data_IF_380811114680
#
_entry.id   IF_380811114680
#
_cell.length_a   1.000
_cell.length_b   1.000
_cell.length_c   1.000
_cell.angle_alpha   90.00
_cell.angle_beta   90.00
_cell.angle_gamma   90.00
#
_symmetry.space_group_name_H-M   'P 1'
#
loop_
_entity.id
_entity.type
_entity.pdbx_description
1 polymer ?
#
# COMPACT_ATOMS: atom_id res chain seq x y z
N UNK A 1 -10.41 -5.46 -4.29
CA UNK A 1 -9.36 -5.23 -5.30
C UNK A 1 -8.61 -4.38 -5.13
N UNK A 2 -7.28 -4.80 -5.94
CA UNK A 2 -6.05 -3.42 -5.97
C UNK A 2 -6.21 -3.01 -7.29
N UNK A 3 -6.09 -1.96 -7.54
CA UNK A 3 -5.24 -0.75 -8.59
C UNK A 3 -3.95 -0.21 -8.24
N UNK A 4 -3.07 -0.26 -9.50
CA UNK A 4 -1.71 -0.07 -9.28
C UNK A 4 -1.46 1.26 -10.22
N UNK A 5 -0.52 1.56 -9.87
CA UNK A 5 0.13 2.79 -10.54
C UNK A 5 1.91 3.00 -10.81
N UNK A 6 2.13 3.34 -11.40
CA UNK A 6 3.76 3.89 -11.35
C UNK A 6 4.18 5.18 -11.89
N UNK A 7 4.65 6.29 -11.65
CA UNK A 7 5.16 7.36 -12.28
C UNK A 7 6.73 7.03 -11.91
N UNK A 8 7.14 7.87 -13.16
CA UNK A 8 8.36 8.37 -12.89
C UNK A 8 8.54 9.39 -11.90
N UNK A 9 9.91 9.88 -11.55
CA UNK A 9 10.50 10.72 -10.89
C UNK A 9 11.50 11.00 -10.92
N UNK A 10 12.00 12.41 -10.91
CA UNK A 10 13.37 12.97 -11.30
C UNK A 10 14.42 12.64 -10.02
N UNK A 11 14.05 11.41 -9.24
CA UNK A 11 14.77 11.70 -8.15
C UNK A 11 16.03 10.57 -8.34
N UNK A 12 17.14 10.33 -7.48
CA UNK A 12 18.17 9.27 -7.89
C UNK A 12 18.60 9.14 -6.48
N UNK A 13 19.08 7.70 -5.94
CA UNK A 13 19.59 7.71 -4.30
C UNK A 13 20.15 6.59 -5.00
N UNK A 14 21.64 6.86 -4.30
CA UNK A 14 22.94 5.81 -4.47
C UNK A 14 23.15 5.80 -5.60
N UNK A 15 22.69 6.36 -6.85
CA UNK A 15 23.26 6.23 -8.60
C UNK A 15 21.76 5.13 -9.20
N UNK A 16 20.70 5.20 -8.39
CA UNK A 16 19.95 4.52 -9.07
C UNK A 16 18.80 5.14 -9.13
N UNK A 17 17.56 5.20 -10.37
CA UNK A 17 16.75 5.87 -10.76
C UNK A 17 15.67 5.62 -9.63
N UNK A 18 14.76 6.22 -9.00
CA UNK A 18 13.54 5.85 -7.81
C UNK A 18 12.40 6.51 -8.75
N UNK A 19 11.14 4.92 -8.66
CA UNK A 19 9.99 5.70 -9.16
C UNK A 19 8.86 5.61 -8.28
N UNK A 20 7.80 6.24 -8.15
CA UNK A 20 6.82 6.43 -6.96
C UNK A 20 5.99 5.37 -7.67
N UNK A 21 5.41 4.09 -7.01
CA UNK A 21 3.93 3.58 -6.91
C UNK A 21 3.12 3.85 -6.09
N UNK A 22 1.79 3.98 -6.74
CA UNK A 22 0.82 3.98 -6.20
C UNK A 22 -0.24 2.44 -5.72
N UNK A 23 -0.53 2.34 -4.75
CA UNK A 23 -1.87 1.09 -4.52
C UNK A 23 -3.06 2.12 -4.33
N UNK A 24 -3.76 1.46 -5.26
CA UNK A 24 -5.62 1.78 -4.31
C UNK A 24 -6.23 0.34 -4.15
N UNK A 25 -6.43 0.08 -2.44
CA UNK A 25 -6.95 -1.09 -2.36
C UNK A 25 -8.41 -1.04 -2.01
N UNK A 26 -9.67 -2.10 -2.26
CA UNK A 26 -11.30 -1.71 -2.07
C UNK A 26 -10.65 -2.56 -0.50
N UNK A 27 -11.25 -2.23 0.54
CA UNK A 27 -11.55 -2.38 1.51
C UNK A 27 -12.89 -2.55 2.34
N UNK A 28 -13.49 -4.09 2.71
CA UNK A 28 -14.72 -3.91 3.46
C UNK A 28 -14.16 -3.68 4.79
N UNK A 29 -14.81 -2.74 5.63
CA UNK A 29 -14.87 -3.29 6.98
C UNK A 29 -15.61 -3.84 7.60
N UNK A 30 -15.34 -5.19 7.79
CA UNK A 30 -15.98 -6.42 8.48
C UNK A 30 -16.01 -5.81 10.33
N UNK A 31 -15.37 -4.84 10.79
CA UNK A 31 -15.22 -5.02 11.85
C UNK A 31 -16.70 -4.18 12.48
N UNK A 32 -16.82 -3.89 13.99
CA UNK A 32 -17.77 -3.19 14.74
C UNK A 32 -17.51 -1.89 14.88
N UNK A 33 -16.14 -1.14 14.68
CA UNK A 33 -15.55 0.03 14.72
C UNK A 33 -15.78 1.09 13.45
N UNK A 34 -15.42 1.86 13.11
CA UNK A 34 -15.09 2.75 11.98
C UNK A 34 -13.10 2.29 11.62
N UNK A 35 -12.79 1.95 10.57
CA UNK A 35 -11.82 1.74 10.46
C UNK A 35 -10.93 2.60 9.86
N UNK A 36 -9.51 3.22 10.08
CA UNK A 36 -8.73 3.84 9.65
C UNK A 36 -7.32 3.85 9.24
N UNK A 37 -6.64 3.83 8.46
CA UNK A 37 -5.86 3.32 7.54
C UNK A 37 -4.34 4.12 8.70
N UNK A 38 -3.95 3.14 9.31
CA UNK A 38 -2.74 3.52 10.37
C UNK A 38 -1.22 3.79 9.43
N UNK A 39 -1.19 2.82 8.65
CA UNK A 39 0.34 2.22 7.90
C UNK A 39 -0.21 0.95 6.70
N UNK A 40 1.02 1.26 5.87
CA UNK A 40 1.04 0.32 4.86
C UNK A 40 2.55 -0.12 4.30
N UNK A 41 3.00 -1.30 4.32
CA UNK A 41 3.83 -1.32 3.55
C UNK A 41 3.87 -2.53 2.36
N UNK A 42 4.53 -2.30 1.40
CA UNK A 42 4.44 -3.14 0.12
C UNK A 42 5.37 -4.38 0.12
N UNK A 43 5.35 -5.71 0.19
CA UNK A 43 6.33 -6.37 0.92
C UNK A 43 6.55 -7.83 -1.00
N UNK A 44 8.06 -7.47 -1.42
CA UNK A 44 8.30 -7.85 -2.46
C UNK A 44 8.67 -9.39 -2.39
N UNK A 45 8.54 -10.05 -3.38
CA UNK A 45 8.45 -11.63 -3.91
C UNK A 45 9.59 -12.91 -2.93
N UNK A 46 10.41 -11.70 -2.39
CA UNK A 46 11.92 -12.17 -1.11
C UNK A 46 11.62 -11.70 -0.32
N UNK A 47 10.26 -11.21 0.24
CA UNK A 47 9.83 -10.51 1.78
C UNK A 47 10.92 -9.45 1.86
N UNK A 48 11.00 -8.58 0.97
CA UNK A 48 11.59 -7.28 0.67
C UNK A 48 10.65 -6.70 1.52
N UNK A 49 10.44 -5.23 2.28
CA UNK A 49 9.25 -4.19 2.69
C UNK A 49 10.09 -2.78 2.45
N UNK A 50 9.23 -2.13 1.62
CA UNK A 50 9.05 -0.94 1.52
C UNK A 50 7.65 -0.04 2.38
N UNK A 51 8.56 0.80 3.05
CA UNK A 51 7.39 1.28 3.51
C UNK A 51 6.50 2.65 3.28
N UNK A 52 5.46 2.57 3.45
CA UNK A 52 4.39 3.79 2.46
C UNK A 52 5.10 5.08 3.06
N UNK A 53 5.31 6.14 2.23
CA UNK A 53 5.68 7.51 2.21
C UNK A 53 4.11 7.87 2.78
N UNK A 54 3.22 7.54 2.51
CA UNK A 54 1.68 7.98 3.05
C UNK A 54 0.55 6.57 2.88
N UNK A 55 -0.14 6.79 3.44
CA UNK A 55 -1.35 5.86 3.63
C UNK A 55 -2.82 7.16 3.68
N UNK A 56 -3.55 6.54 2.97
CA UNK A 56 -4.58 7.76 3.43
C UNK A 56 -6.20 6.98 2.51
N UNK A 57 -6.91 7.50 3.40
CA UNK A 57 -8.78 7.02 3.24
C UNK A 57 -9.16 8.77 3.56
N UNK A 58 -10.31 9.03 2.49
CA UNK A 58 -10.81 9.74 2.31
C UNK A 58 -11.94 10.19 3.81
N UNK A 59 -12.27 9.23 4.47
CA UNK A 59 -12.70 9.36 5.75
C UNK A 59 -12.37 7.87 6.23
N UNK A 60 -12.95 7.45 8.07
CA UNK A 60 -13.59 6.17 8.14
C UNK A 60 -14.32 5.42 7.69
N UNK A 61 -13.39 4.13 7.52
CA UNK A 61 -14.40 3.38 6.74
C UNK A 61 -15.33 2.49 7.80
N UNK A 62 -16.80 3.10 7.54
CA UNK A 62 -17.87 2.36 8.85
C UNK A 62 -18.09 0.93 8.74
N UNK A 63 -18.31 0.38 9.82
CA UNK A 63 -18.84 -1.13 9.61
C UNK A 63 -19.85 -1.67 8.48
N UNK A 64 -19.34 -2.51 7.60
CA UNK A 64 -20.16 -3.10 6.62
C UNK A 64 -20.04 -2.06 5.78
N UNK A 65 -19.35 -0.98 5.24
CA UNK A 65 -18.55 -0.05 4.26
C UNK A 65 -17.15 -0.72 3.59
N UNK A 66 -17.34 -0.47 2.29
CA UNK A 66 -16.28 -0.25 1.42
C UNK A 66 -15.84 0.34 0.93
N UNK A 67 -14.82 0.60 0.64
CA UNK A 67 -13.67 2.00 0.44
C UNK A 67 -12.42 1.52 0.10
N UNK A 68 -12.39 2.40 -0.86
CA UNK A 68 -10.84 2.05 -1.85
C UNK A 68 -9.42 3.56 -0.40
N UNK A 69 -8.58 2.16 0.25
CA UNK A 69 -7.26 3.14 0.83
C UNK A 69 -6.16 3.10 -0.06
N UNK A 70 -5.78 3.91 -0.16
CA UNK A 70 -4.74 4.66 -0.62
C UNK A 70 -3.29 4.79 -0.11
N UNK A 71 -2.09 4.42 -0.57
CA UNK A 71 -0.46 4.01 -0.38
C UNK A 71 -0.29 4.27 -1.42
N UNK A 72 1.12 5.38 -0.87
CA UNK A 72 2.03 5.83 -1.57
C UNK A 72 3.80 5.53 -1.71
N UNK A 73 4.60 4.31 -2.31
CA UNK A 73 5.70 4.26 -1.70
C UNK A 73 6.75 4.40 -3.05
N UNK A 74 8.04 4.77 -3.04
CA UNK A 74 9.43 5.00 -3.62
C UNK A 74 10.06 3.71 -3.42
N UNK A 75 10.77 3.75 -4.90
CA UNK A 75 11.65 2.14 -4.78
C UNK A 75 12.19 2.43 -5.84
N UNK A 76 13.54 1.55 -5.97
CA UNK A 76 14.22 1.60 -7.02
C UNK A 76 13.91 0.90 -8.37
N UNK A 77 13.95 1.59 -9.68
CA UNK A 77 12.83 1.64 -10.91
C UNK A 77 13.28 -0.20 -10.29
N UNK A 78 14.55 -0.80 -11.06
CA UNK A 78 14.57 -2.37 -10.94
C UNK A 78 13.75 -3.17 -9.82
N UNK A 79 13.28 -2.44 -8.72
CA UNK A 79 12.54 -3.35 -7.65
C UNK A 79 11.19 -3.08 -7.89
N UNK A 80 10.68 -2.10 -9.01
CA UNK A 80 9.46 -1.72 -8.75
C UNK A 80 8.74 -2.24 -9.76
N UNK A 81 8.80 -3.54 -9.94
CA UNK A 81 8.55 -4.77 -11.30
C UNK A 81 7.83 -6.06 -10.48
N UNK A 82 6.88 -6.68 -11.02
CA UNK A 82 6.60 -7.60 -10.79
C UNK A 82 5.29 -7.19 -10.11
N UNK A 83 4.73 -9.01 -8.83
CA UNK A 83 3.79 -8.99 -8.07
C UNK A 83 4.31 -9.00 -6.50
N UNK A 84 3.54 -8.41 -5.95
CA UNK A 84 3.62 -7.92 -4.56
C UNK A 84 3.01 -8.35 -3.41
N UNK A 85 2.52 -7.97 -2.25
CA UNK A 85 2.29 -8.22 -1.16
C UNK A 85 1.77 -7.11 -0.59
N UNK A 86 0.81 -6.41 -0.84
CA UNK A 86 0.24 -5.10 0.37
C UNK A 86 -0.34 -5.66 1.99
N UNK A 87 0.32 -4.94 2.46
CA UNK A 87 0.36 -5.18 3.96
C UNK A 87 0.11 -3.81 4.40
N UNK A 88 -1.46 -3.89 4.99
CA UNK A 88 -2.13 -3.07 5.80
C UNK A 88 -2.68 -2.95 7.31
N UNK A 89 -2.65 -2.11 8.00
CA UNK A 89 -2.88 -2.02 9.58
C UNK A 89 -3.96 -0.84 9.53
N UNK A 90 -4.51 -0.88 10.67
CA UNK A 90 -5.42 0.33 11.46
C UNK A 90 -4.93 1.28 12.62
N UNK A 91 -5.29 2.24 12.73
CA UNK A 91 -4.63 3.20 13.73
C UNK A 91 -5.15 2.75 15.22
N UNK A 92 -6.79 1.88 14.86
CA UNK A 92 -7.36 1.34 16.14
C UNK A 92 -7.10 0.09 16.78
N UNK A 93 -6.58 -1.03 15.53
CA UNK A 93 -5.83 -2.14 16.02
C UNK A 93 -4.38 -1.79 16.67
N UNK A 94 -4.42 -2.32 17.83
CA UNK A 94 -2.95 -2.86 18.25
C UNK A 94 -2.07 -3.95 17.78
N UNK A 95 -1.93 -4.23 16.82
CA UNK A 95 -1.53 -5.53 16.29
C UNK A 95 -1.83 -6.30 14.88
N UNK A 96 -2.79 -6.48 14.50
CA UNK A 96 -3.16 -7.00 13.45
C UNK A 96 -3.01 -5.77 12.27
N UNK A 97 -2.25 -7.15 11.30
CA UNK A 97 -1.78 -6.52 9.45
C UNK A 97 -2.73 -7.46 8.72
N UNK A 98 -3.97 -6.41 7.63
CA UNK A 98 -4.04 -7.33 6.61
C UNK A 98 -3.51 -7.58 5.19
N UNK A 99 -3.04 -8.98 4.94
CA UNK A 99 -2.23 -9.03 3.41
C UNK A 99 -3.29 -9.10 2.00
N UNK A 100 -2.78 -8.43 0.56
CA UNK A 100 -3.42 -8.39 -0.09
C UNK A 100 -2.77 -8.55 -1.14
N UNK A 101 -2.69 -9.74 -1.01
CA UNK A 101 -1.69 -10.68 -2.74
C UNK A 101 -2.05 -9.89 -3.92
N UNK A 102 -0.89 -9.85 -4.66
CA UNK A 102 -1.66 -9.82 -6.50
C UNK A 102 -1.25 -8.47 -6.65
N UNK A 103 -0.61 -7.68 -6.12
CA UNK A 103 -0.64 -6.16 -6.41
C UNK A 103 0.51 -5.99 -7.45
N UNK A 104 0.17 -6.15 -8.60
CA UNK A 104 0.90 -6.10 -10.50
C UNK A 104 2.05 -4.17 -10.48
N UNK A 105 2.70 -4.84 -10.54
CA UNK A 105 3.68 -3.37 -11.41
C UNK A 105 3.65 -4.08 -12.93
N UNK A 106 3.90 -3.24 -14.12
CA UNK A 106 4.29 -3.26 -15.47
C UNK A 106 6.08 -3.05 -15.49
#
# INVERSE_FOLDING_TARGET
TALSYRSDTTRVEGGRKVVRLMVTQQLQNNGSTPWTAGGAVLVGPKGEEWKALGVWTQEPIAPGKERGVGMEVEMPEEAARGTFTLKLWSQEEKGGAEFFDGVSFP
#
